data_IF_830545974265
#
_entry.id   IF_830545974265
#
_cell.length_a   1.000
_cell.length_b   1.000
_cell.length_c   1.000
_cell.angle_alpha   90.00
_cell.angle_beta   90.00
_cell.angle_gamma   90.00
#
_symmetry.space_group_name_H-M   'P 1'
#
loop_
_entity.id
_entity.type
_entity.pdbx_description
1 polymer ?
#
# COMPACT_ATOMS: atom_id res chain seq x y z
N UNK A 1 -8.75 -3.95 15.48
CA UNK A 1 -9.79 -3.04 15.23
C UNK A 1 -8.62 -1.59 15.15
N UNK A 2 -7.38 -1.43 15.67
CA UNK A 2 -6.71 -0.16 15.81
C UNK A 2 -6.22 0.59 14.38
N UNK A 3 -6.15 -0.34 13.29
CA UNK A 3 -5.78 -0.47 11.90
C UNK A 3 -6.88 0.31 11.36
N UNK A 4 -7.89 -0.54 11.39
CA UNK A 4 -9.15 0.03 11.10
C UNK A 4 -9.61 1.88 11.10
N UNK A 5 -8.80 2.37 12.37
CA UNK A 5 -8.92 3.47 13.38
C UNK A 5 -7.86 4.67 11.94
N UNK A 6 -6.99 4.09 12.06
CA UNK A 6 -5.84 5.07 11.13
C UNK A 6 -6.20 5.37 10.03
N UNK A 7 -6.55 4.23 8.99
CA UNK A 7 -7.12 4.90 7.87
C UNK A 7 -8.22 5.59 7.53
N UNK A 8 -8.97 5.88 8.36
CA UNK A 8 -9.83 6.87 8.53
C UNK A 8 -9.37 8.24 9.15
N UNK A 9 -8.31 7.92 10.07
CA UNK A 9 -7.94 9.20 10.67
C UNK A 9 -6.63 9.85 9.64
N UNK A 10 -6.24 8.96 8.89
CA UNK A 10 -5.32 9.70 7.28
C UNK A 10 -6.09 10.81 6.53
N UNK A 11 -7.51 9.65 6.01
CA UNK A 11 -8.85 10.35 5.41
C UNK A 11 -9.38 11.86 6.18
N UNK A 12 -9.78 11.66 7.49
CA UNK A 12 -9.93 13.37 8.11
C UNK A 12 -8.51 13.97 8.09
N UNK A 13 -7.46 13.53 8.39
CA UNK A 13 -5.90 14.37 8.19
C UNK A 13 -6.25 15.46 6.82
N UNK A 14 -6.39 14.65 5.92
CA UNK A 14 -6.39 15.44 4.62
C UNK A 14 -7.44 16.52 4.42
N UNK A 15 -8.75 16.26 5.40
CA UNK A 15 -9.96 17.43 4.98
C UNK A 15 -9.60 18.37 5.99
N UNK A 16 -8.83 18.29 6.53
CA UNK A 16 -8.67 19.61 7.54
C UNK A 16 -7.29 20.33 7.41
N UNK A 17 -6.69 19.91 6.38
CA UNK A 17 -5.24 21.27 5.88
C UNK A 17 -5.96 22.13 4.30
N UNK A 18 -7.43 21.88 4.34
CA UNK A 18 -8.16 23.06 3.54
C UNK A 18 -8.72 23.55 4.21
N UNK A 19 -7.17 24.70 4.60
CA UNK A 19 -7.49 26.48 5.19
C UNK A 19 -7.78 27.05 3.98
N UNK A 20 -9.09 27.45 4.37
CA UNK A 20 -10.04 28.39 3.48
C UNK A 20 -9.08 29.88 3.14
N UNK A 21 -8.35 29.99 2.40
CA UNK A 21 -7.78 31.09 1.68
C UNK A 21 -7.70 31.23 0.48
N UNK A 22 -8.47 31.89 -0.18
CA UNK A 22 -8.76 32.25 -1.47
C UNK A 22 -10.15 31.87 -2.52
N UNK A 23 -11.33 32.28 -2.11
CA UNK A 23 -12.31 31.65 -2.50
C UNK A 23 -11.96 32.61 -4.01
N UNK A 24 -11.24 31.99 -4.97
CA UNK A 24 -11.32 32.52 -6.35
C UNK A 24 -11.64 31.10 -7.34
N UNK A 25 -11.44 30.11 -7.12
CA UNK A 25 -11.96 28.74 -8.43
C UNK A 25 -12.56 27.80 -7.58
N UNK A 26 -13.61 27.69 -6.57
CA UNK A 26 -13.79 26.38 -6.44
C UNK A 26 -14.83 26.44 -7.10
N UNK A 27 -15.21 25.55 -7.97
CA UNK A 27 -16.08 24.63 -8.69
C UNK A 27 -16.83 23.97 -8.07
N UNK A 28 -18.01 23.91 -7.42
CA UNK A 28 -18.73 23.03 -6.92
C UNK A 28 -19.95 22.48 -7.96
N UNK A 29 -20.11 21.77 -8.27
CA UNK A 29 -20.60 21.23 -9.57
C UNK A 29 -21.66 20.06 -8.70
N UNK A 30 -23.07 19.79 -8.83
CA UNK A 30 -24.20 19.30 -8.72
C UNK A 30 -24.71 18.48 -9.84
N UNK A 31 -24.57 17.87 -10.05
CA UNK A 31 -25.09 16.60 -11.21
C UNK A 31 -26.31 15.97 -10.80
N UNK A 32 -27.29 15.48 -10.79
CA UNK A 32 -28.69 15.26 -10.75
C UNK A 32 -28.51 13.87 -10.90
N UNK A 33 -27.48 13.06 -11.52
CA UNK A 33 -27.39 12.08 -12.19
C UNK A 33 -25.64 11.75 -11.37
N UNK A 34 -25.14 12.01 -11.66
CA UNK A 34 -23.24 12.26 -11.09
C UNK A 34 -22.73 12.51 -9.80
N UNK A 35 -23.90 12.88 -9.06
CA UNK A 35 -23.47 13.12 -7.60
C UNK A 35 -22.96 14.71 -7.05
N UNK A 36 -21.87 14.93 -5.87
CA UNK A 36 -21.44 15.87 -5.93
C UNK A 36 -19.98 15.88 -6.43
N UNK A 37 -19.42 17.18 -7.13
CA UNK A 37 -17.74 17.32 -7.80
C UNK A 37 -17.33 18.93 -7.08
N UNK A 38 -16.32 18.53 -6.52
CA UNK A 38 -15.70 19.89 -5.76
C UNK A 38 -14.47 19.57 -6.27
N UNK A 39 -13.69 20.71 -6.67
CA UNK A 39 -12.60 21.05 -7.82
C UNK A 39 -12.14 22.11 -6.92
N UNK A 40 -10.43 22.28 -6.75
CA UNK A 40 -10.29 23.40 -6.26
C UNK A 40 -8.51 23.59 -6.56
N UNK A 41 -7.49 23.81 -7.49
CA UNK A 41 -6.77 23.36 -8.21
C UNK A 41 -6.56 22.26 -8.47
N UNK A 42 -5.36 21.73 -8.08
CA UNK A 42 -5.21 20.28 -8.36
C UNK A 42 -5.71 19.23 -7.73
N UNK A 43 -6.75 19.52 -6.10
CA UNK A 43 -8.15 18.82 -5.70
C UNK A 43 -8.88 18.71 -5.61
N UNK A 44 -9.85 17.88 -6.05
CA UNK A 44 -10.74 17.20 -6.59
C UNK A 44 -11.07 16.19 -5.51
N UNK A 45 -12.74 15.96 -4.96
CA UNK A 45 -13.50 15.45 -4.46
C UNK A 45 -14.83 14.77 -5.93
N UNK A 46 -14.82 13.50 -5.68
CA UNK A 46 -16.38 13.45 -6.38
C UNK A 46 -17.19 12.58 -5.86
N UNK A 47 -18.46 12.56 -4.99
CA UNK A 47 -19.26 11.20 -4.33
C UNK A 47 -20.33 10.78 -5.29
N UNK A 48 -20.68 9.89 -5.72
CA UNK A 48 -21.97 9.51 -6.80
C UNK A 48 -22.03 8.23 -6.68
N UNK A 49 -22.56 7.53 -7.50
CA UNK A 49 -23.23 5.85 -7.30
C UNK A 49 -21.79 5.14 -7.37
N UNK A 50 -20.91 5.16 -7.98
CA UNK A 50 -19.49 4.19 -7.94
C UNK A 50 -19.01 4.49 -6.58
N UNK A 51 -18.92 5.66 -5.58
CA UNK A 51 -18.81 5.97 -4.23
C UNK A 51 -18.06 7.01 -3.96
N UNK A 52 -16.88 7.19 -3.45
CA UNK A 52 -16.03 8.64 -3.27
C UNK A 52 -15.12 8.14 -3.58
N UNK A 53 -14.22 9.15 -4.51
CA UNK A 53 -13.36 9.80 -5.23
C UNK A 53 -12.57 11.23 -4.52
N UNK A 54 -11.40 10.97 -4.33
CA UNK A 54 -10.44 11.87 -3.23
C UNK A 54 -9.51 12.00 -4.17
N UNK A 55 -8.96 13.32 -4.80
CA UNK A 55 -7.43 13.14 -5.50
C UNK A 55 -6.73 14.55 -5.27
N UNK A 56 -5.37 14.76 -5.10
CA UNK A 56 -4.61 15.97 -5.20
C UNK A 56 -3.26 15.32 -5.55
N UNK A 57 -2.80 16.27 -6.90
CA UNK A 57 -1.60 15.78 -6.91
C UNK A 57 -1.34 14.23 -7.38
N UNK A 58 -0.78 13.98 -6.72
CA UNK A 58 -0.43 12.40 -7.13
C UNK A 58 -0.80 11.36 -6.16
N UNK A 59 -1.48 12.14 -5.58
CA UNK A 59 -2.33 11.17 -4.34
C UNK A 59 -3.67 10.60 -4.27
N UNK A 60 -4.25 9.39 -4.72
CA UNK A 60 -5.85 9.53 -4.88
C UNK A 60 -5.89 8.44 -4.09
N UNK A 61 -7.74 8.36 -3.25
CA UNK A 61 -8.00 7.56 -2.40
C UNK A 61 -9.59 6.81 -3.06
N UNK A 62 -9.71 5.97 -3.31
CA UNK A 62 -11.35 5.85 -4.02
C UNK A 62 -11.94 4.61 -3.12
N UNK A 63 -13.27 4.93 -2.44
CA UNK A 63 -14.21 4.06 -2.09
C UNK A 63 -15.08 3.47 -2.80
N UNK A 64 -15.12 2.49 -3.06
CA UNK A 64 -16.11 1.72 -3.96
C UNK A 64 -16.78 0.59 -3.45
N UNK A 65 -17.61 0.06 -4.47
CA UNK A 65 -18.08 -1.60 -4.46
C UNK A 65 -17.28 -2.23 -4.43
N UNK A 66 -15.59 -1.62 -5.02
CA UNK A 66 -14.71 -3.13 -5.24
C UNK A 66 -14.21 -2.79 -4.50
N UNK A 67 -14.15 -2.01 -3.11
CA UNK A 67 -13.06 -1.97 -1.92
C UNK A 67 -12.67 -0.42 -1.74
N UNK A 68 -11.01 -0.62 -1.17
CA UNK A 68 -10.73 0.49 -0.96
C UNK A 68 -8.88 1.10 -1.89
N UNK A 69 -9.14 1.91 -2.48
CA UNK A 69 -7.73 1.96 -3.33
C UNK A 69 -7.35 3.37 -2.71
N UNK A 70 -5.67 3.33 -2.04
CA UNK A 70 -5.07 4.60 -1.76
C UNK A 70 -3.79 4.54 -2.90
N UNK A 71 -3.66 5.48 -3.11
CA UNK A 71 -2.32 5.55 -3.92
C UNK A 71 -1.46 6.91 -3.47
N UNK A 72 -0.20 6.70 -3.22
CA UNK A 72 0.15 8.30 -3.22
C UNK A 72 1.67 7.86 -4.08
N UNK A 73 1.88 8.67 -5.75
CA UNK A 73 3.01 8.16 -6.65
C UNK A 73 2.86 7.16 -6.32
N UNK A 74 3.89 6.37 -6.82
CA UNK A 74 4.26 4.78 -7.19
C UNK A 74 4.08 3.71 -6.08
N UNK A 75 3.39 4.26 -4.60
CA UNK A 75 2.72 3.32 -3.72
C UNK A 75 1.43 3.02 -3.70
N UNK A 76 0.99 2.06 -3.75
CA UNK A 76 -0.69 1.71 -3.51
C UNK A 76 -1.05 0.42 -2.52
N UNK A 77 -2.24 1.21 -2.14
CA UNK A 77 -2.72 -0.26 -1.17
C UNK A 77 -4.27 -0.36 -1.93
N UNK A 78 -4.70 -1.56 -1.96
CA UNK A 78 -5.99 -1.85 -2.22
C UNK A 78 -6.60 -3.13 -1.00
N UNK A 79 -7.90 -2.70 -0.59
CA UNK A 79 -8.36 -3.35 -0.08
C UNK A 79 -9.59 -4.04 -0.41
N UNK A 80 -9.67 -5.41 -0.70
CA UNK A 80 -11.07 -5.92 -1.51
C UNK A 80 -11.77 -6.91 -0.58
N UNK A 81 -13.11 -7.60 -1.51
CA UNK A 81 -13.46 -8.64 -0.65
C UNK A 81 -12.03 -9.82 -0.67
N UNK A 82 -11.29 -9.55 -2.20
CA UNK A 82 -10.69 -10.68 -1.94
C UNK A 82 -8.91 -10.76 -1.32
N UNK A 83 -8.83 -9.45 -0.41
CA UNK A 83 -8.05 -9.93 0.46
C UNK A 83 -7.20 -8.62 0.23
N UNK A 84 -6.04 -8.15 0.77
CA UNK A 84 -5.23 -6.53 1.01
C UNK A 84 -4.06 -7.22 0.41
N UNK A 85 -3.90 -5.79 -0.86
CA UNK A 85 -2.64 -6.07 -1.88
C UNK A 85 -1.79 -4.42 -1.10
N UNK A 86 -0.85 -4.36 -1.46
CA UNK A 86 0.26 -3.36 -0.62
C UNK A 86 1.63 -3.51 -1.98
N UNK A 87 1.38 -2.36 -2.34
CA UNK A 87 2.81 -1.92 -3.65
C UNK A 87 3.04 -0.55 -3.08
N UNK A 88 4.50 -0.72 -2.82
CA UNK A 88 5.62 -0.08 -2.66
C UNK A 88 6.39 -0.24 -3.64
N UNK A 89 6.73 1.53 -3.83
CA UNK A 89 7.45 2.08 -5.15
C UNK A 89 9.17 1.65 -4.27
N UNK A 90 9.77 1.06 -5.28
CA UNK A 90 11.40 1.43 -4.78
C UNK A 90 11.86 2.45 -4.98
N UNK A 91 12.30 3.24 -4.06
CA UNK A 91 13.02 4.59 -4.00
C UNK A 91 14.45 3.77 -3.97
N UNK A 92 15.20 3.79 -5.15
CA UNK A 92 16.76 3.88 -5.34
C UNK A 92 17.26 5.10 -5.56
N UNK A 93 16.87 6.34 -5.37
CA UNK A 93 17.34 7.64 -5.27
C UNK A 93 18.02 7.96 -3.54
N UNK A 94 17.04 7.65 -2.69
CA UNK A 94 17.43 7.43 -1.17
C UNK A 94 18.13 6.48 -0.90
N UNK A 95 18.27 5.78 -1.62
CA UNK A 95 19.83 4.74 -1.04
C UNK A 95 21.02 4.94 -0.71
N UNK A 96 21.52 4.75 0.61
CA UNK A 96 22.70 5.58 0.61
C UNK A 96 23.66 4.55 0.49
N UNK A 97 25.34 5.29 -0.01
CA UNK A 97 26.23 4.92 -0.76
C UNK A 97 26.54 3.25 -0.67
N UNK A 98 26.30 2.46 0.66
CA UNK A 98 26.57 1.07 1.14
C UNK A 98 25.41 0.04 0.32
N UNK A 99 24.21 0.70 1.09
CA UNK A 99 23.07 -0.48 -0.13
C UNK A 99 23.56 -0.05 -1.56
N UNK A 100 23.45 0.83 -2.33
CA UNK A 100 24.21 0.91 -3.23
C UNK A 100 25.61 0.23 -3.51
N UNK A 101 26.63 -0.24 -3.00
CA UNK A 101 27.69 -0.88 -2.69
C UNK A 101 27.01 -2.47 -2.96
N UNK A 102 26.61 -2.51 -2.04
CA UNK A 102 25.90 -4.52 -1.66
C UNK A 102 24.93 -4.88 -2.83
N UNK A 103 24.11 -3.95 -3.52
CA UNK A 103 23.46 -3.98 -4.54
C UNK A 103 24.40 -4.10 -5.79
N UNK A 104 25.16 -3.53 -6.44
CA UNK A 104 26.05 -3.36 -6.81
C UNK A 104 27.06 -5.37 -6.90
N UNK A 105 27.47 -5.46 -5.81
CA UNK A 105 27.86 -6.58 -5.75
C UNK A 105 26.77 -7.83 -5.47
N UNK A 106 26.07 -8.07 -5.51
CA UNK A 106 24.83 -8.54 -5.28
C UNK A 106 24.85 -9.51 -3.69
N UNK A 107 25.19 -8.45 -2.96
CA UNK A 107 24.90 -8.85 -1.78
C UNK A 107 23.74 -8.64 -0.89
N UNK A 108 22.99 -9.68 -0.54
CA UNK A 108 21.34 -9.75 -0.10
C UNK A 108 21.63 -10.61 1.42
N UNK A 109 20.49 -9.98 2.09
CA UNK A 109 20.10 -10.13 3.06
C UNK A 109 19.91 -12.14 2.70
N UNK A 110 20.06 -12.78 4.06
CA UNK A 110 20.02 -14.65 4.02
C UNK A 110 18.01 -14.32 4.45
N UNK A 111 18.06 -15.88 3.94
CA UNK A 111 16.39 -16.37 3.57
C UNK A 111 15.78 -15.78 5.77
N UNK A 112 16.63 -16.36 6.51
CA UNK A 112 16.38 -16.07 8.18
C UNK A 112 16.28 -14.97 8.21
N UNK A 113 16.79 -14.14 7.98
CA UNK A 113 17.01 -12.54 7.87
C UNK A 113 15.60 -11.92 7.56
N UNK A 114 15.05 -12.68 6.36
CA UNK A 114 13.98 -12.06 5.30
C UNK A 114 12.67 -12.69 6.38
N UNK A 115 12.93 -14.51 6.98
CA UNK A 115 11.80 -14.77 7.81
C UNK A 115 11.59 -13.77 8.83
N UNK A 116 12.64 -13.44 10.09
CA UNK A 116 12.64 -12.41 10.81
C UNK A 116 11.51 -11.17 10.75
N UNK A 117 12.17 -10.73 9.63
CA UNK A 117 11.48 -9.38 9.26
C UNK A 117 10.06 -9.60 9.04
N UNK A 118 9.36 -10.73 8.36
CA UNK A 118 8.48 -10.71 8.05
C UNK A 118 7.36 -11.29 9.10
N UNK A 119 7.98 -12.48 10.32
CA UNK A 119 7.56 -12.68 11.55
C UNK A 119 7.21 -11.21 12.17
N UNK A 120 8.07 -10.17 12.67
CA UNK A 120 8.22 -9.47 13.17
C UNK A 120 7.14 -8.25 12.85
N UNK A 121 7.66 -7.93 11.40
CA UNK A 121 5.94 -6.55 10.79
C UNK A 121 4.36 -7.56 10.72
N UNK A 122 4.53 -8.68 11.00
CA UNK A 122 2.86 -9.22 10.71
C UNK A 122 2.26 -9.67 12.16
N UNK A 123 3.27 -9.77 13.20
CA UNK A 123 2.85 -10.17 14.39
C UNK A 123 2.84 -11.25 14.63
N UNK A 124 3.65 -12.34 14.13
CA UNK A 124 3.54 -13.98 14.10
C UNK A 124 4.75 -14.51 14.75
N UNK A 125 4.59 -15.98 14.96
CA UNK A 125 5.99 -16.35 15.95
C UNK A 125 5.96 -17.73 14.75
N UNK A 126 6.96 -18.09 14.19
CA UNK A 126 7.65 -18.85 13.73
C UNK A 126 6.42 -20.48 13.66
N UNK A 127 5.73 -20.48 15.14
CA UNK A 127 4.92 -21.71 14.80
C UNK A 127 3.40 -21.41 14.41
N UNK A 128 3.18 -20.29 14.03
CA UNK A 128 2.26 -19.72 13.39
C UNK A 128 1.85 -19.87 11.93
N UNK A 129 2.85 -20.22 11.03
CA UNK A 129 3.61 -20.17 9.74
C UNK A 129 3.08 -21.45 9.21
N UNK A 130 2.81 -21.85 8.16
CA UNK A 130 2.65 -23.23 7.53
C UNK A 130 2.99 -23.26 5.57
N UNK A 131 3.00 -23.81 5.53
CA UNK A 131 3.82 -24.01 3.94
C UNK A 131 4.44 -22.57 3.25
N UNK A 132 5.59 -22.40 4.15
CA UNK A 132 6.53 -21.85 4.11
C UNK A 132 6.91 -22.05 3.08
N UNK A 133 7.11 -20.37 1.93
CA UNK A 133 7.91 -21.09 0.70
C UNK A 133 9.07 -19.62 0.30
N UNK A 134 9.95 -19.38 0.43
CA UNK A 134 11.47 -18.45 0.29
C UNK A 134 11.96 -18.64 -1.39
N UNK A 135 11.89 -17.47 -2.34
CA UNK A 135 12.74 -17.43 -3.76
C UNK A 135 13.37 -16.32 -3.91
N UNK A 136 14.96 -16.32 -3.93
CA UNK A 136 15.58 -15.03 -4.50
C UNK A 136 15.49 -15.12 -6.10
N UNK A 137 14.96 -13.86 -6.24
CA UNK A 137 15.23 -13.72 -7.61
C UNK A 137 16.77 -12.60 -7.57
N UNK A 138 17.71 -13.56 -8.04
CA UNK A 138 18.76 -12.42 -8.15
C UNK A 138 18.79 -11.05 -9.74
N UNK A 139 18.61 -11.35 -10.63
CA UNK A 139 18.02 -10.49 -11.65
C UNK A 139 17.26 -8.93 -11.21
N UNK A 140 16.29 -9.45 -10.26
CA UNK A 140 15.07 -8.17 -9.86
C UNK A 140 15.79 -7.55 -8.68
N UNK A 141 16.72 -8.57 -7.93
CA UNK A 141 17.14 -8.44 -6.57
C UNK A 141 16.28 -8.61 -5.32
N UNK A 142 15.28 -9.60 -5.76
CA UNK A 142 13.44 -9.58 -5.00
C UNK A 142 13.74 -10.69 -4.41
N UNK A 143 12.87 -10.99 -3.30
CA UNK A 143 12.69 -12.17 -2.65
C UNK A 143 11.14 -11.92 -2.80
N UNK A 144 10.56 -13.23 -3.15
CA UNK A 144 8.87 -13.78 -2.96
C UNK A 144 8.91 -14.58 -2.12
N UNK A 145 8.16 -14.31 -1.23
CA UNK A 145 7.92 -15.53 -0.11
C UNK A 145 6.14 -15.34 0.11
N UNK A 146 6.13 -16.51 0.04
CA UNK A 146 4.68 -17.39 0.30
C UNK A 146 4.46 -18.30 1.69
N UNK A 147 3.35 -17.91 2.41
CA UNK A 147 2.97 -18.48 3.28
C UNK A 147 1.40 -18.69 4.04
N UNK A 148 1.49 -19.24 4.45
CA UNK A 148 0.30 -19.21 5.22
C UNK A 148 0.00 -19.25 6.78
N UNK A 149 -0.75 -18.40 7.43
CA UNK A 149 -1.29 -17.43 8.98
C UNK A 149 -2.23 -17.19 9.55
N UNK A 150 -2.55 -17.42 10.56
CA UNK A 150 -4.44 -17.00 10.86
C UNK A 150 -5.08 -17.26 9.75
N UNK A 151 -5.23 -18.39 9.16
CA UNK A 151 -6.02 -19.05 8.02
C UNK A 151 -6.61 -18.16 6.96
N UNK A 152 -4.93 -17.00 6.50
CA UNK A 152 -5.00 -16.34 4.97
C UNK A 152 -3.64 -16.81 4.69
N UNK A 153 -3.82 -16.85 3.27
CA UNK A 153 -2.63 -16.76 2.45
C UNK A 153 -2.17 -15.47 2.31
N UNK A 154 -0.55 -15.34 2.41
CA UNK A 154 0.12 -14.50 1.89
C UNK A 154 1.57 -14.51 0.87
N UNK A 155 1.45 -13.16 -0.01
CA UNK A 155 1.80 -13.60 -0.63
C UNK A 155 3.17 -12.36 -0.80
N UNK A 156 4.39 -11.92 -0.34
CA UNK A 156 5.36 -10.85 -0.52
C UNK A 156 6.45 -10.77 -1.24
N UNK A 157 6.48 -9.25 -1.50
CA UNK A 157 7.74 -9.36 -2.42
C UNK A 157 8.62 -8.56 -1.36
N UNK A 158 10.23 -8.34 -1.55
CA UNK A 158 10.91 -7.88 -0.86
C UNK A 158 11.86 -7.80 -1.55
N UNK A 159 12.43 -6.41 -1.15
CA UNK A 159 13.58 -6.25 -1.56
C UNK A 159 14.77 -6.96 -1.05
N UNK A 160 15.80 -7.40 -1.69
CA UNK A 160 16.95 -8.54 -1.18
C UNK A 160 17.99 -8.22 -0.81
N UNK A 161 18.15 -6.68 -0.77
CA UNK A 161 19.49 -6.04 -0.38
C UNK A 161 18.77 -5.55 0.92
N UNK A 162 17.75 -4.57 1.09
CA UNK A 162 17.34 -4.17 2.56
C UNK A 162 15.94 -4.81 3.24
N UNK A 163 15.41 -5.86 2.40
CA UNK A 163 14.74 -6.47 3.39
C UNK A 163 12.81 -5.43 3.45
N UNK A 164 13.51 -4.37 2.49
CA UNK A 164 11.81 -3.70 2.47
C UNK A 164 10.93 -3.95 1.87
N UNK A 165 9.59 -4.25 2.21
CA UNK A 165 8.57 -4.54 1.42
C UNK A 165 7.83 -3.96 0.53
N UNK A 166 8.18 -4.78 -1.00
CA UNK A 166 7.67 -4.12 -2.41
C UNK A 166 6.33 -4.14 -2.89
N UNK A 167 6.15 -5.20 -1.93
CA UNK A 167 4.47 -5.76 -2.52
C UNK A 167 4.05 -6.68 -1.61
N UNK A 168 2.84 -6.30 -1.11
CA UNK A 168 2.17 -7.21 -0.46
C UNK A 168 0.87 -8.23 -0.66
N UNK A 169 0.25 -9.00 -0.51
CA UNK A 169 -1.14 -9.79 -0.63
C UNK A 169 -1.50 -10.62 0.11
N UNK A 170 -2.74 -10.79 0.92
CA UNK A 170 -3.17 -11.19 1.98
C UNK A 170 -4.93 -12.16 1.96
N UNK A 171 -4.76 -12.71 1.15
CA UNK A 171 -6.11 -13.58 1.05
C UNK A 171 -6.45 -14.85 1.91
N UNK A 172 -8.04 -14.54 1.84
CA UNK A 172 -8.44 -15.92 2.71
C UNK A 172 -7.99 -17.10 1.53
N UNK A 173 -8.24 -18.17 2.90
CA UNK A 173 -7.77 -19.57 2.55
C UNK A 173 -8.97 -19.91 2.04
N UNK A 174 -9.45 -20.57 0.93
CA UNK A 174 -10.09 -20.97 0.02
C UNK A 174 -10.74 -22.46 0.77
N UNK A 175 -11.53 -22.88 1.35
CA UNK A 175 -11.95 -24.03 1.71
C UNK A 175 -12.01 -25.43 0.87
#
# INVERSE_FOLDING_TARGET
MKRKLLVVLLACVMLSSCGVKNVGNTGVKTSGEDGIHIKNGDSEVSIGKDGINAKNGDSEAKIGKDGIIAKNGDSEANVSTDGVKVQNGLDLEGEDAATKEKRKNNVFLDEDKIMEMELKENYLEKGDIKDWEIKLDKQSQTYTIKYKALHQKHENERDAVTGHLLKGMTGAVSR
#
